data_IF_026638613505
#
_entry.id   IF_026638613505
#
_cell.length_a   1.000
_cell.length_b   1.000
_cell.length_c   1.000
_cell.angle_alpha   90.00
_cell.angle_beta   90.00
_cell.angle_gamma   90.00
#
_symmetry.space_group_name_H-M   'P 1'
#
loop_
_entity.id
_entity.type
_entity.pdbx_description
1 polymer ?
#
# COMPACT_ATOMS: atom_id res chain seq x y z
N UNK A 1 6.13 1.63 -9.35
CA UNK A 1 5.22 1.11 -9.31
C UNK A 1 5.34 -0.36 -10.60
N UNK A 2 4.42 -1.04 -10.36
CA UNK A 2 4.84 -2.37 -11.14
C UNK A 2 3.74 -3.48 -11.11
N UNK A 3 3.21 -3.65 -12.77
CA UNK A 3 2.03 -4.84 -12.63
C UNK A 3 1.11 -3.91 -11.93
N UNK A 4 0.34 -3.85 -12.22
CA UNK A 4 -0.45 -2.31 -11.54
C UNK A 4 -1.56 -1.62 -12.25
N UNK A 5 -2.85 -1.59 -12.22
CA UNK A 5 -3.73 -1.35 -12.38
C UNK A 5 -4.47 -0.16 -11.73
N UNK A 6 -3.92 1.28 -11.95
CA UNK A 6 -4.44 2.88 -11.58
C UNK A 6 -6.15 2.87 -12.57
N UNK A 7 -7.05 3.27 -11.63
CA UNK A 7 -8.26 3.74 -11.93
C UNK A 7 -7.99 5.51 -12.43
N UNK A 8 -9.02 5.93 -12.71
CA UNK A 8 -9.25 7.30 -12.76
C UNK A 8 -9.06 8.20 -11.92
N UNK A 9 -8.04 9.55 -12.66
CA UNK A 9 -7.81 10.51 -11.14
C UNK A 9 -7.00 10.32 -10.58
N UNK A 10 -6.58 8.14 -10.15
CA UNK A 10 -5.52 7.96 -8.95
C UNK A 10 -4.36 8.52 -8.99
N UNK A 11 -3.96 8.87 -7.39
CA UNK A 11 -2.96 9.88 -7.18
C UNK A 11 -1.91 8.92 -6.28
N UNK A 12 -0.90 9.07 -6.81
CA UNK A 12 0.50 8.76 -5.97
C UNK A 12 0.93 9.03 -5.57
N UNK A 13 1.69 9.79 -4.16
CA UNK A 13 2.37 10.24 -3.55
C UNK A 13 3.73 9.73 -4.04
N UNK A 14 5.00 10.70 -3.52
CA UNK A 14 6.14 10.45 -4.06
C UNK A 14 6.49 9.39 -2.98
N UNK A 15 7.31 8.46 -3.53
CA UNK A 15 8.31 7.34 -3.03
C UNK A 15 6.95 5.96 -2.58
N UNK A 16 5.65 5.80 -3.07
CA UNK A 16 4.66 4.87 -3.12
C UNK A 16 5.19 3.92 -3.56
N UNK A 17 4.83 2.79 -2.87
CA UNK A 17 5.27 1.38 -3.99
C UNK A 17 4.28 0.87 -3.60
N UNK A 18 3.99 0.25 -5.29
CA UNK A 18 2.95 -0.70 -5.41
C UNK A 18 3.67 -2.16 -5.66
N UNK A 19 4.15 -3.00 -4.61
CA UNK A 19 4.70 -4.02 -4.61
C UNK A 19 3.73 -5.08 -5.50
N UNK A 20 5.33 -5.76 -6.37
CA UNK A 20 4.17 -6.28 -7.19
C UNK A 20 5.75 -8.16 -7.01
N UNK A 21 5.99 -7.94 -6.35
CA UNK A 21 6.30 -9.66 -5.78
C UNK A 21 6.12 -9.72 -4.82
N UNK A 22 6.05 -11.40 -3.91
CA UNK A 22 6.27 -11.87 -2.38
C UNK A 22 7.54 -11.90 -2.46
N UNK A 23 7.71 -11.76 -1.24
CA UNK A 23 9.28 -12.58 -0.55
C UNK A 23 9.62 -14.00 -0.97
N UNK A 24 8.55 -14.31 -0.60
CA UNK A 24 8.74 -16.09 -1.60
C UNK A 24 8.77 -16.34 -2.93
N UNK A 25 8.41 -15.43 -3.69
CA UNK A 25 8.55 -15.33 -4.87
C UNK A 25 6.98 -16.13 -5.20
N UNK A 26 5.86 -17.07 -4.49
CA UNK A 26 4.95 -17.60 -4.87
C UNK A 26 4.03 -16.61 -5.90
N UNK A 27 2.72 -17.83 -6.48
CA UNK A 27 2.05 -17.08 -6.99
C UNK A 27 1.02 -15.85 -6.55
N UNK A 28 0.54 -15.11 -7.24
CA UNK A 28 -0.19 -13.83 -6.36
C UNK A 28 -1.67 -14.30 -6.18
N UNK A 29 -2.31 -13.93 -5.51
CA UNK A 29 -3.99 -13.87 -5.77
C UNK A 29 -4.48 -12.27 -4.97
N UNK A 30 -5.49 -11.72 -5.62
CA UNK A 30 -6.57 -10.84 -5.82
C UNK A 30 -6.99 -10.97 -4.32
N UNK A 31 -6.93 -9.96 -3.27
CA UNK A 31 -8.09 -10.36 -2.48
C UNK A 31 -9.29 -9.39 -2.63
N UNK A 32 -10.47 -9.91 -2.05
CA UNK A 32 -11.77 -10.07 -2.52
C UNK A 32 -12.51 -9.95 -1.31
N UNK A 33 -13.73 -9.41 -1.10
CA UNK A 33 -14.13 -9.96 0.11
C UNK A 33 -14.86 -11.02 0.12
N UNK A 34 -15.56 -11.59 -0.86
CA UNK A 34 -15.57 -13.10 -0.71
C UNK A 34 -14.26 -14.48 -0.85
N UNK A 35 -13.22 -14.04 -0.61
CA UNK A 35 -11.57 -14.53 -0.81
C UNK A 35 -10.81 -14.29 -2.00
N UNK A 36 -9.56 -15.02 -2.03
CA UNK A 36 -8.75 -14.77 -2.61
C UNK A 36 -9.17 -15.03 -4.12
N UNK A 37 -8.97 -14.39 -5.23
CA UNK A 37 -8.98 -15.23 -6.20
C UNK A 37 -7.44 -15.51 -7.36
N UNK A 38 -7.00 -16.39 -7.52
CA UNK A 38 -5.63 -16.59 -7.91
C UNK A 38 -5.57 -16.08 -9.29
N UNK A 39 -4.19 -15.43 -9.21
CA UNK A 39 -3.75 -14.72 -11.02
C UNK A 39 -3.81 -15.58 -11.96
N UNK A 40 -2.39 -16.53 -11.39
CA UNK A 40 -1.43 -17.42 -11.95
C UNK A 40 -0.49 -17.04 -12.73
N UNK A 41 0.14 -15.52 -11.93
CA UNK A 41 0.84 -14.54 -11.77
C UNK A 41 1.83 -14.45 -10.51
N UNK A 42 3.03 -14.79 -10.83
CA UNK A 42 4.30 -14.08 -9.98
C UNK A 42 4.37 -12.95 -9.60
N UNK A 43 4.04 -11.91 -10.87
CA UNK A 43 4.26 -10.82 -10.27
C UNK A 43 2.80 -9.99 -10.65
N UNK A 44 2.79 -9.85 -9.44
CA UNK A 44 1.01 -8.65 -9.68
C UNK A 44 0.63 -7.54 -8.78
N UNK A 45 1.05 -6.32 -9.20
CA UNK A 45 0.63 -5.75 -7.52
C UNK A 45 -0.59 -5.30 -7.58
N UNK A 46 -1.34 -3.82 -7.33
CA UNK A 46 -2.13 -3.75 -7.07
C UNK A 46 -3.52 -3.29 -7.82
N UNK A 47 -4.61 -2.86 -7.18
CA UNK A 47 -5.17 -2.43 -8.18
C UNK A 47 -6.27 -1.12 -7.37
N UNK A 48 -5.88 0.09 -7.81
CA UNK A 48 -6.24 1.39 -7.30
C UNK A 48 -7.73 1.74 -8.17
N UNK A 49 -8.59 1.94 -7.28
CA UNK A 49 -9.80 2.56 -7.59
C UNK A 49 -9.40 4.10 -8.12
N UNK A 50 -10.90 4.45 -8.81
CA UNK A 50 -10.78 6.01 -9.28
C UNK A 50 -11.18 6.64 -8.18
N UNK A 51 -9.91 8.32 -8.23
CA UNK A 51 -9.94 9.32 -7.85
C UNK A 51 -9.43 9.13 -6.67
N UNK A 52 -8.59 7.59 -5.63
CA UNK A 52 -7.80 7.01 -5.27
C UNK A 52 -6.71 7.94 -4.65
N UNK A 53 -6.35 8.44 -3.49
CA UNK A 53 -5.26 9.57 -3.08
C UNK A 53 -4.14 7.90 -2.38
N UNK A 54 -3.01 8.08 -2.47
CA UNK A 54 -2.07 6.98 -1.79
C UNK A 54 -0.76 8.01 -1.02
N UNK A 55 -0.84 8.49 0.16
CA UNK A 55 0.58 9.53 0.28
C UNK A 55 1.46 8.62 0.02
N UNK A 56 2.34 9.60 0.30
CA UNK A 56 3.92 9.56 0.20
C UNK A 56 4.14 8.08 1.09
N UNK A 57 5.58 7.48 0.52
CA UNK A 57 5.93 6.14 1.10
C UNK A 57 5.12 5.67 1.87
N UNK A 58 4.02 5.20 1.39
CA UNK A 58 3.08 4.28 1.78
C UNK A 58 3.26 3.04 0.61
N UNK A 59 3.22 1.65 0.96
CA UNK A 59 3.01 0.69 0.25
C UNK A 59 2.38 -0.22 0.58
N UNK A 60 1.87 -0.67 -1.04
CA UNK A 60 0.43 -1.40 -1.15
C UNK A 60 1.40 -2.85 -1.43
N UNK A 61 0.66 -3.80 -0.76
CA UNK A 61 1.12 -5.09 -0.98
C UNK A 61 0.44 -5.81 -2.05
N UNK A 62 1.33 -6.84 -2.65
CA UNK A 62 0.70 -7.54 -4.24
C UNK A 62 -0.47 -8.34 -3.29
N UNK A 63 -1.44 -7.94 -4.62
CA UNK A 63 -3.15 -8.27 -5.13
C UNK A 63 -3.86 -7.43 -4.22
N UNK A 64 -3.32 -6.46 -3.24
CA UNK A 64 -4.50 -5.90 -2.97
C UNK A 64 -5.84 -4.71 -3.71
N UNK A 65 -6.71 -4.22 -3.51
CA UNK A 65 -7.76 -4.21 -4.25
C UNK A 65 -7.89 -2.56 -3.28
N UNK A 66 -7.81 -1.61 -3.70
CA UNK A 66 -7.97 -0.25 -3.49
C UNK A 66 -9.46 0.39 -3.66
N UNK A 67 -10.38 0.82 -3.17
CA UNK A 67 -12.02 1.19 -3.72
C UNK A 67 -11.84 1.95 -4.06
N UNK A 68 -12.86 2.92 -5.14
CA UNK A 68 -12.76 4.05 -5.16
C UNK A 68 -12.65 5.17 -4.68
N UNK A 69 -12.69 6.18 -4.53
CA UNK A 69 -12.89 8.05 -3.37
C UNK A 69 -11.81 7.05 -2.33
N UNK A 70 -10.98 6.43 -2.07
CA UNK A 70 -10.00 6.34 -0.50
C UNK A 70 -8.80 7.30 -0.24
N UNK A 71 -8.65 7.51 0.47
CA UNK A 71 -7.49 8.05 1.09
C UNK A 71 -6.37 6.86 2.02
N UNK A 72 -5.38 6.81 2.08
CA UNK A 72 -4.08 6.44 2.06
C UNK A 72 -3.18 6.94 2.82
N UNK A 73 -3.36 6.99 4.36
CA UNK A 73 -2.06 8.54 4.82
C UNK A 73 -0.58 7.85 4.22
N UNK A 74 0.13 8.82 4.00
CA UNK A 74 1.78 8.59 4.10
C UNK A 74 2.06 7.68 5.22
N UNK A 75 3.04 6.78 4.81
CA UNK A 75 3.84 5.83 5.43
C UNK A 75 2.90 4.61 5.83
N UNK A 76 1.64 4.35 5.70
CA UNK A 76 0.68 2.87 5.49
C UNK A 76 1.47 1.77 4.85
N UNK A 77 1.58 0.60 5.22
CA UNK A 77 1.99 -0.74 4.70
C UNK A 77 0.29 -1.30 4.78
N UNK A 78 -0.04 -1.41 3.68
CA UNK A 78 -1.35 -1.76 3.13
C UNK A 78 -1.68 -3.20 2.88
N UNK A 79 -2.47 -4.31 2.92
CA UNK A 79 -2.63 -5.40 2.56
C UNK A 79 -4.08 -5.87 2.20
N UNK A 80 -5.16 -6.53 1.51
CA UNK A 80 -6.22 -6.64 1.40
C UNK A 80 -7.09 -5.74 0.59
N UNK A 81 -8.61 -5.88 1.23
CA UNK A 81 -9.05 -4.96 0.37
C UNK A 81 -9.78 -3.63 1.09
N UNK A 82 -9.31 -2.42 0.40
CA UNK A 82 -10.08 -1.20 1.15
C UNK A 82 -11.20 -1.34 0.39
N UNK A 83 -12.53 -0.88 0.75
CA UNK A 83 -13.98 -0.46 0.60
C UNK A 83 -13.79 0.84 -0.22
N UNK A 84 -14.60 0.62 -0.68
CA UNK A 84 -14.97 2.33 -1.51
C UNK A 84 -14.79 3.78 -0.36
N UNK A 85 -14.65 4.64 -0.35
CA UNK A 85 -14.98 5.88 0.37
C UNK A 85 -14.27 5.47 1.58
N UNK A 86 -13.18 4.90 1.79
CA UNK A 86 -12.51 4.74 2.98
C UNK A 86 -10.89 5.20 3.56
N UNK A 87 -10.70 5.87 4.55
CA UNK A 87 -9.53 6.33 5.01
C UNK A 87 -8.75 5.27 6.11
N UNK A 88 -7.20 5.02 5.30
CA UNK A 88 -6.52 4.30 6.59
C UNK A 88 -5.63 5.18 6.91
N UNK A 89 -5.38 5.62 8.32
CA UNK A 89 -4.07 6.45 8.92
C UNK A 89 -3.31 5.49 9.49
N UNK A 90 -2.01 5.60 9.61
CA UNK A 90 -1.07 5.44 10.29
C UNK A 90 -1.15 5.91 11.95
N UNK A 91 -1.59 4.50 12.77
CA UNK A 91 -1.18 5.06 14.31
C UNK A 91 0.22 4.75 14.76
N UNK A 92 0.91 5.76 15.03
CA UNK A 92 2.47 5.28 15.60
C UNK A 92 2.57 6.12 16.81
N UNK A 93 3.09 5.34 17.45
CA UNK A 93 3.82 5.78 18.77
C UNK A 93 5.61 6.50 18.35
N UNK A 94 5.95 7.60 18.73
CA UNK A 94 7.36 7.74 18.55
C UNK A 94 7.85 7.95 19.98
N UNK A 95 9.02 7.42 20.04
CA UNK A 95 9.97 7.05 21.31
C UNK A 95 11.02 8.52 21.08
N UNK A 96 10.59 10.20 21.35
CA UNK A 96 11.76 10.66 21.69
C UNK A 96 12.59 10.41 22.48
N UNK A 97 13.85 10.41 22.32
CA UNK A 97 14.86 10.61 23.41
C UNK A 97 16.04 11.91 23.51
N UNK A 98 16.19 12.11 24.27
CA UNK A 98 17.64 13.24 23.98
C UNK A 98 18.82 12.64 24.18
N UNK A 99 19.14 13.43 22.98
CA UNK A 99 20.61 12.77 22.59
C UNK A 99 21.97 13.43 23.02
N UNK A 100 21.97 12.63 24.45
CA UNK A 100 23.20 13.08 25.04
C UNK A 100 24.14 11.98 25.07
N UNK A 101 25.51 12.70 25.70
CA UNK A 101 26.69 12.00 25.42
C UNK A 101 27.35 11.67 24.22
N UNK A 102 26.99 12.17 23.02
CA UNK A 102 27.04 11.30 21.80
C UNK A 102 28.33 12.40 21.20
N UNK A 103 29.31 11.57 21.24
CA UNK A 103 30.38 12.33 20.58
C UNK A 103 30.66 13.15 21.64
N UNK A 104 30.73 13.46 22.52
CA UNK A 104 31.25 14.30 23.66
C UNK A 104 32.00 13.86 24.55
N UNK A 105 33.14 13.92 24.56
CA UNK A 105 34.31 13.56 25.86
C UNK A 105 33.90 14.13 27.28
#
# INVERSE_FOLDING_TARGET
MGDSILGYHAHLGAGVILSNVKLDHSEIAVSTPDGDIPTGLRKFGAIVGDRTEIGCNAVINPGSVIGRDCMIYPGVNFRGVLPHGSMVKLLQDLQVLSRRNIGLA
#
